data_IF_189227652994
#
_entry.id   IF_189227652994
#
_cell.length_a   1.000
_cell.length_b   1.000
_cell.length_c   1.000
_cell.angle_alpha   90.00
_cell.angle_beta   90.00
_cell.angle_gamma   90.00
#
_symmetry.space_group_name_H-M   'P 1'
#
loop_
_entity.id
_entity.type
_entity.pdbx_description
1 polymer ?
#
# COMPACT_ATOMS: atom_id res chain seq x y z
N UNK A 1 14.37 -15.75 -8.84
CA UNK A 1 14.62 -15.08 -7.29
C UNK A 1 16.11 -15.19 -7.14
N UNK A 2 16.30 -13.64 -6.98
CA UNK A 2 18.06 -13.74 -6.68
C UNK A 2 18.58 -13.69 -5.16
N UNK A 3 17.44 -13.50 -4.21
CA UNK A 3 17.94 -13.04 -2.65
C UNK A 3 17.70 -14.43 -2.27
N UNK A 4 17.05 -15.50 -2.56
CA UNK A 4 17.37 -17.06 -1.73
C UNK A 4 18.37 -17.59 -1.81
N UNK A 5 19.43 -17.02 -2.57
CA UNK A 5 21.13 -17.46 -2.62
C UNK A 5 21.38 -16.84 -1.98
N UNK A 6 21.53 -15.97 -1.12
CA UNK A 6 22.31 -15.24 0.04
C UNK A 6 23.18 -13.65 -0.63
N UNK A 7 23.80 -14.29 -2.54
CA UNK A 7 24.81 -13.41 -3.31
C UNK A 7 23.99 -11.32 -3.37
N UNK A 8 23.05 -11.54 -3.37
CA UNK A 8 22.25 -10.07 -3.26
C UNK A 8 22.84 -9.37 -2.20
N UNK A 9 22.82 -10.11 -0.98
CA UNK A 9 23.13 -9.49 0.33
C UNK A 9 24.36 -9.13 0.50
N UNK A 10 25.63 -10.09 -0.04
CA UNK A 10 26.74 -10.08 -0.11
C UNK A 10 27.64 -9.10 -0.83
N UNK A 11 26.84 -8.80 -1.90
CA UNK A 11 27.64 -7.91 -3.07
C UNK A 11 26.68 -6.66 -2.89
N UNK A 12 25.73 -6.59 -2.68
CA UNK A 12 25.52 -4.73 -2.65
C UNK A 12 25.12 -4.36 -1.42
N UNK A 13 26.24 -3.70 -0.73
CA UNK A 13 26.12 -3.28 0.69
C UNK A 13 25.50 -2.19 0.76
N UNK A 14 24.17 -1.17 0.82
CA UNK A 14 23.47 -0.22 0.77
C UNK A 14 22.14 -0.26 1.06
N UNK A 15 22.53 0.40 2.32
CA UNK A 15 21.46 0.08 3.61
C UNK A 15 19.82 0.55 3.37
N UNK A 16 19.83 1.10 1.87
CA UNK A 16 17.99 1.42 2.15
C UNK A 16 17.59 0.38 0.50
N UNK A 17 18.10 -0.14 -0.11
CA UNK A 17 17.47 -0.81 -1.31
C UNK A 17 16.72 -2.31 -1.14
N UNK A 18 17.30 -2.67 0.37
CA UNK A 18 15.94 -4.22 0.34
C UNK A 18 14.93 -3.78 1.58
N UNK A 19 15.21 -2.34 1.73
CA UNK A 19 13.59 -1.74 2.64
C UNK A 19 12.28 -1.82 1.89
N UNK A 20 12.25 -1.39 0.37
CA UNK A 20 10.91 -1.61 -0.08
C UNK A 20 10.85 -2.53 -0.98
N UNK A 21 11.53 -3.43 -1.05
CA UNK A 21 11.00 -4.89 -1.53
C UNK A 21 11.02 -5.79 -0.04
N UNK A 22 11.51 -5.44 0.93
CA UNK A 22 11.02 -6.19 2.34
C UNK A 22 9.77 -5.44 2.90
N UNK A 23 9.25 -4.64 2.91
CA UNK A 23 7.98 -3.89 3.06
C UNK A 23 6.76 -4.13 2.21
N UNK A 24 7.42 -4.02 1.01
CA UNK A 24 6.14 -5.19 0.17
C UNK A 24 5.27 -6.40 0.23
N UNK A 25 6.86 -7.21 0.62
CA UNK A 25 6.75 -8.25 1.02
C UNK A 25 6.02 -8.79 2.17
N UNK A 26 6.08 -8.22 3.33
CA UNK A 26 5.37 -8.31 4.81
C UNK A 26 4.05 -7.89 4.42
N UNK A 27 3.90 -6.97 3.87
CA UNK A 27 2.63 -6.62 3.41
C UNK A 27 1.54 -7.31 2.53
N UNK A 28 2.12 -7.76 1.54
CA UNK A 28 1.41 -9.03 0.38
C UNK A 28 1.10 -10.47 1.64
N UNK A 29 2.27 -10.81 2.00
CA UNK A 29 2.48 -11.75 3.18
C UNK A 29 1.02 -11.62 4.38
N UNK A 30 1.06 -10.30 4.75
CA UNK A 30 -0.12 -9.71 5.81
C UNK A 30 -1.66 -9.97 4.77
N UNK A 31 -1.51 -9.44 3.58
CA UNK A 31 -3.11 -9.30 2.79
C UNK A 31 -3.48 -10.23 2.62
N UNK A 32 -2.55 -11.26 1.84
CA UNK A 32 -2.62 -12.01 1.10
C UNK A 32 -2.47 -13.41 1.43
N UNK A 33 -1.66 -13.44 2.47
CA UNK A 33 -0.99 -14.77 3.43
C UNK A 33 -0.29 -15.20 2.18
N UNK A 34 0.11 -14.83 0.92
CA UNK A 34 1.62 -15.27 0.03
C UNK A 34 2.47 -14.67 0.37
N UNK A 35 4.33 -15.51 0.28
CA UNK A 35 4.89 -14.86 0.54
C UNK A 35 6.05 -14.88 -0.80
N UNK A 36 6.77 -14.05 -1.58
CA UNK A 36 7.22 -13.99 -2.59
C UNK A 36 8.99 -13.59 -1.67
N UNK A 37 10.03 -14.29 -2.67
CA UNK A 37 11.15 -14.33 -2.24
C UNK A 37 12.20 -13.09 -3.14
N UNK A 38 11.21 -12.67 -3.92
CA UNK A 38 11.88 -11.52 -4.55
C UNK A 38 10.19 -10.57 -5.54
N UNK A 39 10.21 -9.72 -4.48
CA UNK A 39 8.48 -9.17 -5.17
C UNK A 39 9.25 -7.92 -6.78
N UNK A 40 9.85 -7.72 -6.85
CA UNK A 40 10.91 -6.61 -7.37
C UNK A 40 11.79 -7.26 -8.42
N UNK A 41 11.79 -8.29 -8.73
CA UNK A 41 12.68 -9.24 -9.77
C UNK A 41 11.53 -9.45 -11.04
N UNK A 42 12.65 -8.81 -12.32
CA UNK A 42 12.30 -8.24 -13.70
C UNK A 42 11.96 -9.22 -14.31
N UNK A 43 12.39 -10.44 -13.70
CA UNK A 43 12.72 -11.71 -14.84
C UNK A 43 11.43 -12.71 -14.68
N UNK A 44 10.20 -12.46 -15.08
CA UNK A 44 9.26 -13.49 -15.47
C UNK A 44 8.84 -13.59 -15.93
N UNK A 45 8.38 -15.04 -16.19
CA UNK A 45 7.33 -15.79 -16.91
C UNK A 45 5.96 -15.78 -16.77
N UNK A 46 4.90 -15.85 -17.80
CA UNK A 46 3.37 -16.08 -17.66
C UNK A 46 3.23 -16.58 -18.72
N UNK A 47 1.79 -17.49 -18.67
CA UNK A 47 0.81 -18.04 -19.53
C UNK A 47 -0.05 -17.10 -20.36
N UNK A 48 -0.49 -17.24 -21.64
CA UNK A 48 -1.13 -16.03 -22.33
C UNK A 48 -2.70 -15.88 -21.99
N UNK A 49 -3.30 -16.27 -20.86
CA UNK A 49 -4.08 -16.09 -20.21
C UNK A 49 -3.92 -14.91 -18.99
N UNK A 50 -3.12 -15.40 -18.43
CA UNK A 50 -2.44 -14.26 -17.31
C UNK A 50 -2.27 -12.54 -18.07
N UNK A 51 -1.66 -12.60 -19.05
CA UNK A 51 -1.14 -11.78 -20.20
C UNK A 51 -2.49 -10.90 -20.54
N UNK A 52 -3.54 -11.87 -20.51
CA UNK A 52 -4.49 -11.04 -21.78
C UNK A 52 -6.06 -10.44 -20.61
N UNK A 53 -5.48 -10.93 -18.88
CA UNK A 53 -6.18 -10.63 -17.93
C UNK A 53 -5.41 -9.58 -17.09
N UNK A 54 -4.55 -9.46 -16.82
CA UNK A 54 -4.02 -7.82 -16.49
C UNK A 54 -3.74 -6.71 -16.71
N UNK A 55 -4.60 -5.96 -16.71
CA UNK A 55 -4.44 -4.44 -16.82
C UNK A 55 -3.66 -3.59 -16.24
N UNK A 56 -2.55 -3.48 -17.36
CA UNK A 56 -1.43 -2.59 -16.79
C UNK A 56 -1.68 -1.67 -16.54
N UNK A 57 -1.63 -0.75 -15.73
CA UNK A 57 -2.49 0.87 -15.38
C UNK A 57 -0.97 1.37 -14.35
N UNK A 58 0.23 0.35 -14.45
CA UNK A 58 1.35 1.49 -13.74
C UNK A 58 2.52 1.67 -14.86
N UNK A 59 2.92 2.87 -15.03
CA UNK A 59 3.43 3.77 -15.86
C UNK A 59 4.85 3.75 -15.86
N UNK A 60 5.34 2.63 -14.63
CA UNK A 60 7.19 2.45 -15.18
C UNK A 60 7.07 1.37 -14.11
N UNK A 61 7.95 1.35 -13.17
CA UNK A 61 8.71 0.94 -11.84
C UNK A 61 7.84 -0.27 -11.03
N UNK A 62 6.80 0.07 -11.14
CA UNK A 62 5.45 -0.22 -10.40
C UNK A 62 4.92 -1.77 -10.69
N UNK A 63 5.35 -1.84 -12.21
CA UNK A 63 4.83 -2.94 -12.73
C UNK A 63 5.09 -4.22 -12.37
N UNK A 64 6.12 -4.42 -11.83
CA UNK A 64 6.19 -5.75 -11.39
C UNK A 64 6.01 -5.86 -9.82
N UNK A 65 5.29 -5.15 -9.34
CA UNK A 65 4.43 -5.04 -8.05
C UNK A 65 3.15 -5.54 -8.46
N UNK A 66 2.46 -4.72 -9.06
CA UNK A 66 1.15 -5.13 -9.92
C UNK A 66 1.31 -6.39 -10.14
N UNK A 67 1.91 -6.60 -10.99
CA UNK A 67 1.75 -8.19 -11.68
C UNK A 67 1.98 -9.20 -10.60
N UNK A 68 3.02 -9.14 -10.02
CA UNK A 68 2.82 -10.32 -8.13
C UNK A 68 1.65 -9.95 -7.66
N UNK A 69 1.08 -8.99 -7.54
CA UNK A 69 -0.22 -8.72 -6.11
C UNK A 69 -1.57 -9.35 -7.31
N UNK A 70 -1.22 -8.81 -8.57
CA UNK A 70 -2.62 -9.56 -9.38
C UNK A 70 -2.37 -10.97 -9.45
N UNK A 71 -1.42 -11.74 -9.49
CA UNK A 71 -1.09 -13.10 -9.61
C UNK A 71 -1.64 -13.74 -8.43
N UNK A 72 -1.46 -13.04 -7.08
CA UNK A 72 -1.89 -13.27 -5.82
C UNK A 72 -3.38 -13.24 -5.26
N UNK A 73 -3.94 -12.00 -5.56
CA UNK A 73 -5.22 -11.54 -5.47
C UNK A 73 -6.04 -12.20 -6.46
N UNK A 74 -5.55 -13.03 -7.77
CA UNK A 74 -6.10 -13.84 -8.41
C UNK A 74 -6.36 -15.18 -8.17
N UNK A 75 -5.45 -15.58 -7.10
CA UNK A 75 -4.79 -16.75 -7.17
C UNK A 75 -4.45 -17.82 -8.32
N UNK A 76 -3.57 -16.82 -8.74
CA UNK A 76 -2.61 -18.03 -9.57
C UNK A 76 -1.72 -18.45 -9.32
N UNK A 77 -1.74 -19.81 -10.25
CA UNK A 77 -0.28 -20.80 -9.49
C UNK A 77 0.98 -19.81 -9.65
N UNK A 78 1.82 -19.87 -8.60
CA UNK A 78 3.09 -18.85 -8.48
C UNK A 78 4.23 -19.66 -8.34
N UNK A 79 4.75 -19.99 -9.00
CA UNK A 79 6.80 -20.65 -8.55
C UNK A 79 7.81 -19.70 -8.97
N UNK A 80 8.51 -19.64 -7.97
CA UNK A 80 10.06 -19.19 -7.79
C UNK A 80 11.17 -20.11 -8.14
N UNK A 81 11.80 -19.37 -9.16
CA UNK A 81 12.72 -19.95 -9.60
C UNK A 81 14.03 -19.22 -9.00
N UNK A 82 14.96 -19.83 -8.00
CA UNK A 82 16.78 -19.24 -7.75
C UNK A 82 17.24 -19.34 -8.92
N UNK A 83 17.99 -17.59 -9.39
CA UNK A 83 18.77 -17.76 -9.94
C UNK A 83 20.17 -17.32 -9.49
N UNK A 84 21.64 -17.38 -9.95
CA UNK A 84 23.19 -16.64 -9.36
C UNK A 84 22.48 -15.04 -9.60
N UNK A 85 23.15 -14.16 -9.05
CA UNK A 85 23.18 -13.01 -9.33
C UNK A 85 25.03 -13.14 -9.59
N UNK A 86 24.99 -12.15 -11.07
CA UNK A 86 26.43 -11.72 -11.24
C UNK A 86 26.32 -10.47 -10.86
N UNK A 87 26.72 -9.66 -10.56
CA UNK A 87 27.25 -8.76 -10.71
C UNK A 87 27.42 -7.96 -12.03
N UNK A 88 27.20 -6.57 -11.92
CA UNK A 88 27.28 -5.87 -13.67
C UNK A 88 28.35 -5.47 -13.82
N UNK A 89 29.41 -5.78 -15.10
CA UNK A 89 30.66 -5.19 -15.41
C UNK A 89 30.55 -3.57 -14.84
N UNK A 90 31.85 -3.23 -14.31
CA UNK A 90 32.25 -2.16 -13.66
C UNK A 90 32.10 -0.76 -14.75
N UNK A 91 31.23 0.00 -13.92
CA UNK A 91 31.04 1.36 -14.98
C UNK A 91 29.59 1.33 -15.18
N UNK A 92 28.91 0.95 -14.79
CA UNK A 92 27.03 0.87 -14.68
C UNK A 92 27.01 2.28 -13.67
N UNK A 93 26.29 3.32 -13.85
CA UNK A 93 25.78 4.10 -12.82
C UNK A 93 24.50 3.68 -12.73
N UNK A 94 24.37 3.77 -11.46
CA UNK A 94 22.73 3.50 -11.01
C UNK A 94 22.21 4.66 -11.27
N UNK A 95 20.95 4.06 -12.12
CA UNK A 95 19.90 5.38 -12.18
C UNK A 95 18.88 5.12 -11.18
N UNK A 96 19.06 5.17 -10.09
CA UNK A 96 17.95 4.66 -8.82
C UNK A 96 18.45 5.75 -7.83
N UNK A 97 17.61 6.94 -7.67
CA UNK A 97 17.23 7.51 -6.72
C UNK A 97 16.33 7.48 -5.71
N UNK A 98 17.34 6.70 -4.15
CA UNK A 98 16.71 6.14 -3.31
C UNK A 98 15.35 6.52 -2.60
N UNK A 99 15.46 8.28 -2.47
CA UNK A 99 14.51 8.54 -1.92
C UNK A 99 13.41 8.74 -2.73
N UNK A 100 13.11 8.75 -3.97
CA UNK A 100 12.29 9.23 -5.05
C UNK A 100 11.55 7.48 -4.90
N UNK A 101 12.68 6.34 -5.08
CA UNK A 101 12.14 5.40 -5.54
C UNK A 101 11.19 5.00 -4.15
N UNK A 102 11.82 5.55 -3.03
CA UNK A 102 10.92 4.96 -1.85
C UNK A 102 9.61 5.77 -1.57
N UNK A 103 9.42 6.90 -1.99
CA UNK A 103 8.55 7.40 -2.14
C UNK A 103 6.98 7.20 -3.24
N UNK A 104 7.55 6.53 -4.26
CA UNK A 104 7.25 5.35 -4.99
C UNK A 104 6.26 4.53 -4.34
N UNK A 105 6.97 3.87 -3.73
CA UNK A 105 7.06 2.34 -3.34
C UNK A 105 5.96 2.78 -2.07
N UNK A 106 5.88 3.43 -1.40
CA UNK A 106 4.66 3.77 -0.33
C UNK A 106 3.64 4.23 -1.02
N UNK A 107 3.97 5.44 -2.27
CA UNK A 107 2.41 5.59 -3.02
C UNK A 107 1.82 4.23 -3.31
N UNK A 108 2.78 3.33 -3.92
CA UNK A 108 1.91 2.09 -4.14
C UNK A 108 1.45 1.25 -2.79
N UNK A 109 2.22 1.24 -1.92
CA UNK A 109 1.65 0.37 -1.05
C UNK A 109 0.08 1.06 -0.52
N UNK A 110 0.48 2.50 -0.81
CA UNK A 110 -1.34 3.43 -0.19
C UNK A 110 -2.36 2.61 -1.31
N UNK A 111 -1.66 2.87 -2.51
CA UNK A 111 -2.82 2.23 -3.75
C UNK A 111 -3.54 1.09 -3.37
N UNK A 112 -2.21 0.39 -3.28
CA UNK A 112 -2.84 -1.54 -3.01
C UNK A 112 -3.56 -1.83 -1.80
N UNK A 113 -3.23 -0.75 -0.59
CA UNK A 113 -4.42 -0.75 0.47
C UNK A 113 -5.56 -0.18 0.34
N UNK A 114 -6.01 1.00 -0.69
CA UNK A 114 -6.98 1.46 -0.97
C UNK A 114 -7.71 0.59 -2.37
N UNK A 115 -6.75 -0.22 -2.69
CA UNK A 115 -7.78 -0.72 -3.79
C UNK A 115 -8.36 -2.41 -3.76
N UNK A 116 -7.56 -2.67 -2.31
CA UNK A 116 -8.00 -4.23 -1.79
C UNK A 116 -8.90 -4.08 -0.36
N UNK A 117 -8.43 -3.46 0.38
CA UNK A 117 -8.88 -3.31 2.14
C UNK A 117 -9.12 -1.48 2.18
N UNK A 118 -10.12 -1.01 1.30
CA UNK A 118 -10.31 0.34 1.14
C UNK A 118 -10.67 0.91 2.78
N UNK A 119 -12.09 -0.35 3.31
CA UNK A 119 -12.77 0.38 4.12
C UNK A 119 -11.90 0.47 5.44
N UNK A 120 -10.38 -0.23 5.21
CA UNK A 120 -9.73 -0.58 6.89
C UNK A 120 -8.86 0.38 6.76
N UNK A 121 -8.48 0.50 5.52
CA UNK A 121 -7.15 2.08 5.75
C UNK A 121 -8.27 3.34 5.97
N UNK A 122 -9.22 3.73 5.18
CA UNK A 122 -10.45 4.53 5.73
C UNK A 122 -10.62 4.86 6.81
N UNK A 123 -10.82 3.36 7.31
CA UNK A 123 -11.02 3.58 9.22
C UNK A 123 -10.11 4.18 10.28
N UNK A 124 -9.05 3.64 9.33
CA UNK A 124 -7.70 4.41 10.42
C UNK A 124 -7.51 5.51 10.08
N UNK A 125 -7.73 6.55 9.20
CA UNK A 125 -7.70 7.30 9.04
C UNK A 125 -9.24 8.22 9.58
N UNK A 126 -9.88 7.61 9.73
CA UNK A 126 -11.32 8.32 10.00
C UNK A 126 -10.82 8.30 12.00
N UNK A 127 -10.69 7.38 12.35
CA UNK A 127 -10.32 7.04 13.82
C UNK A 127 -9.31 8.26 14.54
N UNK A 128 -8.54 7.85 13.55
CA UNK A 128 -7.26 9.24 14.16
C UNK A 128 -7.93 10.27 13.69
N UNK A 129 -8.75 10.99 12.78
CA UNK A 129 -9.42 12.29 13.10
C UNK A 129 -10.10 12.64 13.72
N UNK A 130 -10.96 11.53 14.28
CA UNK A 130 -12.25 11.22 15.51
C UNK A 130 -11.17 11.76 17.18
N UNK A 131 -9.93 10.94 16.86
CA UNK A 131 -9.21 10.74 18.39
C UNK A 131 -8.75 12.53 18.45
N UNK A 132 -8.20 13.11 17.78
CA UNK A 132 -7.64 14.48 17.23
C UNK A 132 -8.82 15.33 17.63
N UNK A 133 -10.18 14.81 17.30
CA UNK A 133 -10.78 15.97 17.67
C UNK A 133 -11.35 15.72 18.74
N UNK A 134 -11.68 14.85 19.56
CA UNK A 134 -12.14 14.21 20.46
C UNK A 134 -10.79 15.24 21.86
N UNK A 135 -9.58 14.73 21.15
CA UNK A 135 -8.23 15.41 22.12
C UNK A 135 -8.70 17.10 22.00
N UNK A 136 -9.26 17.94 20.93
CA UNK A 136 -9.03 19.48 20.73
C UNK A 136 -10.61 19.17 22.08
N UNK A 137 -11.77 18.90 21.58
CA UNK A 137 -12.63 19.08 21.94
C UNK A 137 -12.83 18.99 23.32
N UNK A 138 -12.77 17.96 24.10
CA UNK A 138 -12.59 17.44 25.28
C UNK A 138 -12.48 18.76 26.65
N UNK A 139 -11.40 19.10 26.45
CA UNK A 139 -11.27 20.42 27.07
C UNK A 139 -12.77 21.45 27.15
N UNK A 140 -12.73 21.83 25.89
CA UNK A 140 -13.93 22.88 25.74
C UNK A 140 -15.32 22.27 26.62
N UNK A 141 -15.44 20.88 26.32
CA UNK A 141 -16.96 20.38 26.87
C UNK A 141 -16.65 20.39 28.46
N UNK A 142 -15.33 20.35 28.91
CA UNK A 142 -15.20 20.62 30.17
C UNK A 142 -15.58 21.70 30.73
N UNK A 143 -14.46 22.84 30.11
CA UNK A 143 -15.15 24.34 30.93
C UNK A 143 -16.16 24.75 30.71
N UNK A 144 -17.01 24.51 29.72
CA UNK A 144 -18.64 24.67 29.40
C UNK A 144 -19.65 23.92 30.54
N UNK A 145 -19.08 22.86 30.48
CA UNK A 145 -19.76 22.10 31.89
C UNK A 145 -19.62 23.20 33.28
N UNK A 146 -18.19 23.58 33.44
CA UNK A 146 -17.81 23.92 34.60
C UNK A 146 -18.56 25.85 34.45
N UNK A 147 -18.39 26.46 33.73
CA UNK A 147 -18.64 27.53 33.62
C UNK A 147 -19.62 28.24 32.85
N UNK A 148 -20.32 27.34 32.38
CA UNK A 148 -21.80 27.82 31.53
C UNK A 148 -21.13 28.66 29.92
N UNK A 149 -19.72 28.93 29.77
CA UNK A 149 -19.43 29.63 28.84
C UNK A 149 -18.35 28.80 27.71
N UNK A 150 -18.05 29.30 26.67
CA UNK A 150 -17.30 28.67 25.41
C UNK A 150 -16.15 29.66 25.56
N UNK A 151 -15.29 29.92 26.05
CA UNK A 151 -13.64 30.63 26.10
C UNK A 151 -13.24 30.41 24.99
N UNK A 152 -12.78 28.61 24.81
CA UNK A 152 -12.20 28.44 23.66
C UNK A 152 -12.75 27.84 22.21
N UNK A 153 -13.44 29.02 21.64
CA UNK A 153 -14.29 29.24 20.53
C UNK A 153 -13.21 28.24 19.22
N UNK A 154 -11.81 28.58 18.98
CA UNK A 154 -11.15 27.91 17.83
C UNK A 154 -10.60 26.56 18.31
N UNK A 155 -10.68 26.21 19.48
CA UNK A 155 -10.79 24.82 19.55
C UNK A 155 -12.04 24.13 19.07
N UNK A 156 -13.42 24.45 19.76
CA UNK A 156 -13.86 24.20 19.44
C UNK A 156 -14.26 23.79 17.60
N UNK A 157 -14.08 24.98 17.10
CA UNK A 157 -14.05 24.81 15.53
C UNK A 157 -13.41 23.71 15.25
N UNK A 158 -11.85 23.53 15.41
CA UNK A 158 -11.23 22.69 14.96
C UNK A 158 -11.81 21.41 15.53
N UNK A 159 -12.08 20.72 16.98
CA UNK A 159 -13.10 19.64 17.13
C UNK A 159 -13.77 19.15 16.17
N UNK A 160 -14.63 20.10 15.75
CA UNK A 160 -15.99 19.82 14.95
C UNK A 160 -15.22 19.50 13.59
N UNK A 161 -14.52 20.47 13.30
CA UNK A 161 -13.69 20.20 11.49
C UNK A 161 -13.11 18.99 11.55
N UNK A 162 -11.99 18.25 13.01
CA UNK A 162 -11.74 17.01 12.45
C UNK A 162 -12.53 15.93 12.77
N UNK A 163 -13.02 16.26 13.78
CA UNK A 163 -14.43 14.71 13.26
C UNK A 163 -14.94 14.93 12.29
N UNK A 164 -15.47 16.10 11.51
CA UNK A 164 -16.26 15.97 10.32
C UNK A 164 -15.25 15.61 9.20
N UNK A 165 -14.01 15.51 8.94
CA UNK A 165 -12.90 15.20 8.34
C UNK A 165 -13.22 13.40 8.67
N UNK A 166 -13.01 13.04 9.82
CA UNK A 166 -12.87 11.90 10.14
C UNK A 166 -14.29 10.97 9.56
N UNK A 167 -15.03 11.81 9.41
CA UNK A 167 -16.61 10.87 9.15
C UNK A 167 -16.50 10.89 7.35
N UNK A 168 -16.42 12.21 6.99
CA UNK A 168 -16.20 11.69 5.73
C UNK A 168 -15.01 11.05 5.02
N UNK A 169 -13.96 10.41 5.48
CA UNK A 169 -13.12 9.86 5.64
C UNK A 169 -13.07 8.11 5.57
N UNK A 170 -14.19 7.93 6.51
CA UNK A 170 -14.78 6.75 6.66
C UNK A 170 -16.28 6.87 5.40
N UNK A 171 -17.17 7.72 4.99
CA UNK A 171 -17.68 7.29 4.08
C UNK A 171 -17.19 7.07 2.86
N UNK A 172 -16.24 7.58 2.62
CA UNK A 172 -15.29 7.50 1.56
C UNK A 172 -14.52 6.16 1.29
N UNK A 173 -14.26 5.60 2.59
CA UNK A 173 -14.39 4.03 2.77
C UNK A 173 -15.02 3.23 2.65
N UNK A 174 -16.40 3.70 2.67
CA UNK A 174 -17.55 2.52 2.52
C UNK A 174 -17.75 2.60 1.46
N UNK A 175 -17.52 3.96 0.70
CA UNK A 175 -18.06 4.09 -1.20
C UNK A 175 -17.18 3.19 -1.96
N UNK A 176 -15.83 3.60 -1.31
CA UNK A 176 -14.76 2.64 -2.11
C UNK A 176 -14.94 0.83 -1.67
N UNK A 177 -14.95 1.10 -0.87
CA UNK A 177 -15.35 -0.84 -0.35
C UNK A 177 -16.53 -1.27 -1.20
N UNK A 178 -17.41 -0.65 -1.39
CA UNK A 178 -19.28 -1.18 -2.30
C UNK A 178 -17.88 -1.32 -3.65
N UNK A 179 -17.63 -0.26 -4.27
CA UNK A 179 -16.71 0.14 -5.80
C UNK A 179 -16.10 -0.93 -6.00
N UNK A 180 -14.89 -1.68 -5.19
CA UNK A 180 -14.39 -2.43 -4.88
C UNK A 180 -14.60 -4.12 -5.11
N UNK A 181 -15.72 -4.21 -4.42
CA UNK A 181 -16.45 -5.64 -4.28
C UNK A 181 -17.31 -5.63 -5.36
N UNK A 182 -18.25 -4.20 -6.17
CA UNK A 182 -18.25 -4.41 -7.63
C UNK A 182 -17.68 -4.92 -8.53
N UNK A 183 -16.21 -4.30 -9.15
CA UNK A 183 -15.30 -4.38 -9.57
C UNK A 183 -15.17 -5.92 -9.59
N UNK A 184 -14.56 -6.41 -8.58
CA UNK A 184 -14.19 -8.11 -8.30
C UNK A 184 -15.48 -8.85 -8.96
N UNK A 185 -16.31 -8.88 -8.46
CA UNK A 185 -17.57 -9.69 -9.11
C UNK A 185 -17.64 -9.41 -10.61
N UNK A 186 -17.41 -8.15 -11.01
CA UNK A 186 -17.51 -8.15 -12.75
C UNK A 186 -16.33 -9.06 -13.28
N UNK A 187 -15.10 -8.45 -12.91
CA UNK A 187 -13.92 -9.22 -13.21
C UNK A 187 -14.18 -10.40 -13.15
N UNK A 188 -14.74 -11.57 -12.15
CA UNK A 188 -14.73 -12.90 -12.37
C UNK A 188 -15.84 -13.32 -13.52
N UNK A 189 -17.20 -12.79 -13.30
CA UNK A 189 -18.03 -12.80 -14.53
C UNK A 189 -17.66 -12.74 -16.29
N UNK A 190 -16.61 -11.83 -16.15
CA UNK A 190 -16.09 -11.63 -17.54
C UNK A 190 -14.76 -12.46 -18.16
N UNK A 191 -13.90 -13.06 -16.87
CA UNK A 191 -12.95 -13.82 -16.81
C UNK A 191 -13.37 -15.81 -17.00
N UNK A 192 -14.69 -15.49 -16.69
CA UNK A 192 -15.12 -17.27 -16.31
C UNK A 192 -15.98 -17.36 -17.69
#
# INVERSE_FOLDING_TARGET
>A
DRLSNGTYGEENDRAFHGFGNDLVRVLIKWIYGFEFSDVMTGYRAYNAVFAKTMPVLSPGFEIETELSIHAVDKRWRIAEVPIDYRDRPEGSESKLDTFSDGCKVLLMILSLFKDYRPLALFSWVALLFCVLGLVAGVPVVWEFAATGLVPKLPSALLAVALVFIGILSFTCGLILDTVVKGTRKQYELQVT
#
